data_IF_096333952074
#
_entry.id   IF_096333952074
#
_cell.length_a   1.000
_cell.length_b   1.000
_cell.length_c   1.000
_cell.angle_alpha   90.00
_cell.angle_beta   90.00
_cell.angle_gamma   90.00
#
_symmetry.space_group_name_H-M   'P 1'
#
loop_
_entity.id
_entity.type
_entity.pdbx_description
1 polymer ?
#
# COMPACT_ATOMS: atom_id res chain seq x y z
N UNK A 1 -5.32 3.83 20.60
CA UNK A 1 -4.17 3.25 21.56
C UNK A 1 -2.65 2.81 20.27
N UNK A 2 -1.52 3.33 20.25
CA UNK A 2 -0.53 3.21 19.84
C UNK A 2 0.53 2.14 20.82
N UNK A 3 0.37 0.77 20.10
CA UNK A 3 1.62 -0.04 20.86
C UNK A 3 2.46 -0.19 19.91
N UNK A 4 3.67 -0.41 20.43
CA UNK A 4 4.96 -0.85 19.68
C UNK A 4 5.21 -2.26 19.69
N UNK A 5 5.31 -2.96 18.87
CA UNK A 5 5.98 -4.17 18.74
C UNK A 5 6.99 -4.18 18.80
N UNK A 6 7.53 -5.28 19.89
CA UNK A 6 9.42 -5.64 20.12
C UNK A 6 10.59 -5.31 18.88
N UNK A 7 9.96 -5.34 17.96
CA UNK A 7 11.05 -5.46 16.78
C UNK A 7 10.84 -4.34 15.54
N UNK A 8 10.04 -3.12 16.16
CA UNK A 8 10.01 -2.24 14.87
C UNK A 8 10.67 -0.96 15.61
N UNK A 9 10.86 -0.28 14.56
CA UNK A 9 11.90 0.96 14.81
C UNK A 9 10.61 1.79 14.95
N UNK A 10 11.07 2.94 15.96
CA UNK A 10 10.37 4.17 16.70
C UNK A 10 9.31 4.36 15.08
N UNK A 11 7.73 4.72 15.92
CA UNK A 11 7.30 4.95 15.43
C UNK A 11 7.43 7.48 15.39
N UNK A 12 8.34 7.96 14.32
CA UNK A 12 8.33 9.28 14.62
C UNK A 12 6.77 10.03 14.39
N UNK A 13 6.72 11.18 14.47
CA UNK A 13 5.12 12.04 14.08
C UNK A 13 4.75 12.15 12.86
N UNK A 14 5.99 11.83 11.82
CA UNK A 14 5.43 11.48 10.54
C UNK A 14 4.61 9.94 10.25
N UNK A 15 5.33 9.19 10.68
CA UNK A 15 4.59 7.78 10.84
C UNK A 15 3.24 7.49 11.25
N UNK A 16 3.11 8.56 12.49
CA UNK A 16 1.76 8.38 13.05
C UNK A 16 0.95 9.19 12.29
N UNK A 17 1.18 10.52 11.62
CA UNK A 17 0.60 11.51 10.83
C UNK A 17 0.15 10.69 9.36
N UNK A 18 0.98 10.02 8.99
CA UNK A 18 1.16 9.43 7.85
C UNK A 18 -0.37 8.01 7.89
N UNK A 19 0.08 7.12 8.95
CA UNK A 19 -1.51 6.75 9.42
C UNK A 19 -2.53 6.83 9.73
N UNK A 20 -2.48 8.01 10.51
CA UNK A 20 -3.68 9.00 10.76
C UNK A 20 -4.63 9.04 10.00
N UNK A 21 -3.43 9.91 8.79
CA UNK A 21 -4.55 10.36 7.35
C UNK A 21 -4.84 9.30 6.49
N UNK A 22 -4.41 8.42 6.39
CA UNK A 22 -4.79 6.85 5.31
C UNK A 22 -6.03 6.25 6.10
N UNK A 23 -5.89 6.60 7.77
CA UNK A 23 -7.37 5.65 8.65
C UNK A 23 -8.32 6.91 8.53
N UNK A 24 -8.08 8.37 8.63
CA UNK A 24 -9.18 9.09 8.52
C UNK A 24 -10.09 9.22 6.93
N UNK A 25 -9.28 8.74 6.10
CA UNK A 25 -9.53 8.64 4.60
C UNK A 25 -9.99 7.38 4.91
N UNK A 26 -10.12 6.03 5.09
CA UNK A 26 -10.89 5.19 5.08
C UNK A 26 -12.08 5.79 5.62
N UNK A 27 -12.42 6.15 6.98
CA UNK A 27 -13.35 6.39 7.52
C UNK A 27 -14.10 7.00 6.95
N UNK A 28 -14.02 8.29 5.85
CA UNK A 28 -14.54 9.14 4.90
C UNK A 28 -15.29 8.30 3.80
N UNK A 29 -14.33 7.78 3.10
CA UNK A 29 -14.98 6.25 2.37
C UNK A 29 -16.01 6.13 2.80
N UNK A 30 -15.63 5.10 3.91
CA UNK A 30 -16.96 4.26 4.16
C UNK A 30 -18.05 4.91 5.10
N UNK A 31 -18.13 6.28 5.34
CA UNK A 31 -19.32 7.38 5.57
C UNK A 31 -19.96 7.58 4.33
N UNK A 32 -19.10 8.21 3.62
CA UNK A 32 -20.25 8.51 2.65
C UNK A 32 -20.23 7.31 1.61
N UNK A 33 -20.22 6.11 1.62
CA UNK A 33 -20.98 4.64 1.21
C UNK A 33 -20.34 4.68 -0.75
N UNK A 34 -18.57 4.82 -0.61
CA UNK A 34 -18.49 4.97 -1.51
C UNK A 34 -18.17 3.56 -2.10
N UNK A 35 -17.89 3.50 -3.30
CA UNK A 35 -17.72 2.16 -4.02
C UNK A 35 -16.04 1.54 -3.81
N UNK A 36 -15.58 3.05 -4.58
CA UNK A 36 -14.12 2.87 -4.84
C UNK A 36 -13.64 3.96 -4.42
N UNK A 37 -12.50 4.51 -4.04
CA UNK A 37 -11.49 5.20 -3.76
C UNK A 37 -10.13 5.34 -3.82
N UNK A 38 -9.58 5.78 -4.55
CA UNK A 38 -8.05 6.12 -4.93
C UNK A 38 -7.37 6.99 -3.72
N UNK A 39 -6.40 6.72 -3.14
CA UNK A 39 -5.48 7.61 -2.45
C UNK A 39 -4.40 7.84 -3.62
N UNK A 40 -3.59 8.69 -3.23
CA UNK A 40 -2.50 9.39 -4.09
C UNK A 40 -1.76 10.25 -3.19
N UNK A 41 -0.44 9.95 -2.38
CA UNK A 41 -0.20 10.65 -1.57
C UNK A 41 0.93 12.21 -1.82
N UNK A 42 0.99 12.99 -1.52
CA UNK A 42 1.06 14.44 -1.78
C UNK A 42 2.08 14.80 -2.86
N UNK A 43 3.19 13.98 -2.76
CA UNK A 43 4.55 13.79 -3.34
C UNK A 43 4.83 12.81 -4.88
N UNK A 44 3.03 12.28 -4.76
CA UNK A 44 2.59 11.64 -6.50
C UNK A 44 2.13 12.38 -7.25
N UNK A 45 3.39 12.63 -8.53
CA UNK A 45 3.29 13.62 -9.65
C UNK A 45 2.37 13.05 -10.96
N UNK A 46 1.12 13.25 -11.01
CA UNK A 46 0.81 12.37 -12.48
C UNK A 46 1.02 13.36 -13.57
N UNK A 47 1.43 12.39 -14.46
CA UNK A 47 2.02 12.93 -15.77
C UNK A 47 0.88 12.47 -17.02
N UNK A 48 -0.03 11.84 -16.76
CA UNK A 48 -1.41 11.61 -17.82
C UNK A 48 -2.35 11.22 -17.55
N UNK A 49 -3.46 12.10 -17.88
CA UNK A 49 -4.78 11.32 -17.44
C UNK A 49 -5.04 10.02 -17.91
N UNK A 50 -4.37 8.96 -19.18
CA UNK A 50 -4.87 7.85 -18.78
C UNK A 50 -4.38 7.02 -17.46
N UNK A 51 -3.23 7.38 -16.43
CA UNK A 51 -4.13 7.19 -15.70
C UNK A 51 -5.32 6.86 -14.70
N UNK A 52 -5.90 7.39 -15.23
CA UNK A 52 -6.91 7.03 -14.67
C UNK A 52 -8.18 6.19 -15.76
N UNK A 53 -8.25 6.18 -16.55
CA UNK A 53 -8.41 5.03 -17.47
C UNK A 53 -8.08 3.65 -17.14
N UNK A 54 -6.86 3.26 -16.97
CA UNK A 54 -5.89 2.42 -16.62
C UNK A 54 -6.32 1.73 -14.78
N UNK A 55 -6.44 3.25 -14.31
CA UNK A 55 -7.52 2.52 -13.03
C UNK A 55 -9.08 2.16 -13.17
N UNK A 56 -9.54 2.99 -13.64
CA UNK A 56 -10.96 2.08 -14.32
C UNK A 56 -10.96 0.92 -15.30
N UNK A 57 -9.80 0.15 -15.97
CA UNK A 57 -9.71 -0.92 -16.55
C UNK A 57 -9.36 -2.14 -15.16
N UNK A 58 -8.73 -1.68 -14.25
CA UNK A 58 -8.27 -2.54 -13.07
C UNK A 58 -9.86 -3.03 -12.52
N UNK A 59 -10.88 -1.67 -12.39
CA UNK A 59 -12.03 -1.63 -11.86
C UNK A 59 -13.13 -2.61 -12.37
N UNK A 60 -12.81 -2.50 -13.47
CA UNK A 60 -13.90 -3.71 -14.76
C UNK A 60 -13.44 -4.74 -14.64
N UNK A 61 -12.22 -5.26 -14.96
CA UNK A 61 -11.48 -6.23 -14.80
C UNK A 61 -11.45 -7.37 -13.20
N UNK A 62 -11.60 -6.51 -12.32
CA UNK A 62 -12.07 -7.17 -11.06
C UNK A 62 -13.35 -7.37 -10.52
N UNK A 63 -13.96 -6.22 -10.58
CA UNK A 63 -15.30 -5.85 -10.24
C UNK A 63 -14.84 -5.67 -8.69
N UNK A 64 -15.54 -6.50 -7.94
CA UNK A 64 -15.70 -6.94 -6.66
C UNK A 64 -14.86 -7.98 -5.76
N UNK A 65 -14.12 -8.50 -6.92
CA UNK A 65 -12.62 -9.44 -6.53
C UNK A 65 -11.37 -9.08 -5.90
N UNK A 66 -11.32 -7.57 -5.21
CA UNK A 66 -10.30 -6.99 -4.36
C UNK A 66 -10.39 -6.28 -3.58
N UNK A 67 -9.40 -6.26 -2.71
CA UNK A 67 -9.43 -5.39 -1.84
C UNK A 67 -8.61 -4.03 -1.79
N UNK A 68 -7.28 -4.32 -2.45
CA UNK A 68 -6.59 -3.09 -3.02
C UNK A 68 -5.75 -3.85 -3.90
N UNK A 69 -5.56 -2.70 -4.68
CA UNK A 69 -4.41 -2.38 -5.97
C UNK A 69 -3.72 -1.79 -5.83
N UNK A 70 -2.25 -1.61 -5.47
CA UNK A 70 -1.13 -0.58 -5.83
C UNK A 70 -0.68 -0.16 -7.20
N UNK A 71 -0.43 0.69 -6.97
CA UNK A 71 -0.18 1.30 -8.88
C UNK A 71 1.69 2.01 -8.59
N UNK A 72 1.77 1.96 -7.28
CA UNK A 72 3.38 2.06 -7.22
C UNK A 72 3.76 1.30 -5.78
N UNK A 73 4.85 1.00 -6.16
CA UNK A 73 5.76 0.29 -4.89
C UNK A 73 7.21 0.49 -4.31
N UNK A 74 7.69 -0.01 -3.63
CA UNK A 74 9.25 0.42 -3.20
C UNK A 74 9.76 -1.30 -3.51
N UNK A 75 8.60 -2.25 -3.01
CA UNK A 75 8.90 -3.22 -3.27
C UNK A 75 7.94 -4.30 -3.12
N UNK A 76 8.08 -5.57 -3.48
CA UNK A 76 6.84 -6.68 -3.42
C UNK A 76 7.54 -7.95 -3.87
N UNK A 77 6.39 -8.69 -3.28
CA UNK A 77 6.93 -10.53 -3.64
C UNK A 77 5.45 -10.46 -4.16
N UNK A 78 5.70 -10.97 -5.69
CA UNK A 78 4.52 -11.91 -6.47
C UNK A 78 4.37 -13.25 -6.21
N UNK A 79 2.72 -13.13 -6.31
CA UNK A 79 2.30 -14.78 -5.99
C UNK A 79 2.17 -15.34 -7.48
N UNK A 80 0.95 -14.64 -8.62
CA UNK A 80 1.15 -14.67 -10.14
C UNK A 80 0.30 -13.87 -10.46
N UNK A 81 0.34 -14.01 -11.86
CA UNK A 81 -0.62 -12.65 -13.15
C UNK A 81 -1.62 -12.97 -12.86
N UNK A 82 -2.69 -12.17 -12.52
CA UNK A 82 -4.29 -12.13 -13.08
C UNK A 82 -4.31 -11.46 -13.85
N UNK A 83 -4.79 -11.17 -15.31
CA UNK A 83 -5.28 -11.20 -16.15
C UNK A 83 -4.09 -9.71 -16.65
N UNK A 84 -4.44 -8.83 -16.33
CA UNK A 84 -3.39 -7.74 -16.02
C UNK A 84 -2.51 -7.22 -15.30
N UNK A 85 -3.10 -7.85 -13.85
CA UNK A 85 -2.72 -7.64 -12.71
C UNK A 85 -1.52 -8.69 -11.94
N UNK A 86 -0.63 -8.25 -11.17
CA UNK A 86 0.05 -8.74 -10.26
C UNK A 86 -0.83 -9.13 -8.98
N UNK A 87 -0.99 -10.49 -8.67
CA UNK A 87 -1.72 -10.69 -7.34
C UNK A 87 -0.20 -10.78 -6.73
N UNK A 88 -0.29 -10.39 -5.33
CA UNK A 88 0.85 -9.97 -4.17
C UNK A 88 0.82 -10.88 -3.19
N UNK A 89 2.11 -11.31 -2.63
CA UNK A 89 2.19 -12.35 -1.31
C UNK A 89 2.28 -11.31 -0.41
N UNK A 90 3.01 -9.80 -0.49
CA UNK A 90 3.73 -9.04 -0.15
C UNK A 90 3.87 -7.45 -0.82
N UNK A 91 3.73 -6.60 -0.34
CA UNK A 91 3.77 -5.40 -0.78
C UNK A 91 4.08 -4.22 -0.02
N UNK A 92 5.01 -3.13 -0.46
CA UNK A 92 5.61 -1.95 0.76
C UNK A 92 5.06 -0.74 -0.34
N UNK A 93 4.69 -0.16 0.11
CA UNK A 93 3.90 1.43 -0.53
C UNK A 93 2.32 1.90 0.09
N UNK A 94 2.59 3.37 -0.05
CA UNK A 94 1.16 3.44 0.57
C UNK A 94 1.21 4.82 -0.87
N UNK A 95 1.82 5.13 -1.46
CA UNK A 95 2.38 6.25 -2.08
C UNK A 95 1.24 6.43 -3.36
N UNK A 96 0.45 4.86 -4.10
CA UNK A 96 -0.70 6.01 -5.21
C UNK A 96 -1.88 3.98 -4.79
N UNK A 97 -2.73 3.83 -4.24
CA UNK A 97 -3.69 2.80 -4.76
C UNK A 97 -4.70 3.28 -4.54
N UNK A 98 -6.01 2.04 -5.29
CA UNK A 98 -7.03 1.89 -4.93
C UNK A 98 -7.53 1.04 -4.47
N UNK A 99 -8.90 1.31 -3.62
CA UNK A 99 -9.52 0.33 -2.32
C UNK A 99 -10.47 0.12 -2.83
N UNK A 100 -11.18 -0.97 -2.88
CA UNK A 100 -12.70 -1.52 -2.99
C UNK A 100 -13.39 -1.57 -1.61
N UNK A 101 -13.68 -0.37 -1.25
CA UNK A 101 -14.62 0.39 -0.07
C UNK A 101 -14.75 -0.43 0.94
N UNK A 102 -16.34 -1.18 0.37
CA UNK A 102 -17.08 -2.50 0.91
C UNK A 102 -16.11 -3.62 1.28
N UNK A 103 -14.65 -3.81 0.21
CA UNK A 103 -14.60 -5.01 0.86
C UNK A 103 -13.77 -4.79 1.86
N UNK A 104 -13.11 -3.69 2.05
CA UNK A 104 -12.45 -3.04 3.05
C UNK A 104 -12.43 -2.67 4.46
N UNK A 105 -14.25 -2.72 4.66
CA UNK A 105 -14.79 -2.26 5.49
C UNK A 105 -14.20 -3.64 6.30
N UNK A 106 -14.65 -4.71 6.21
CA UNK A 106 -14.36 -6.29 7.43
C UNK A 106 -12.58 -5.94 8.00
N UNK A 107 -11.56 -5.44 7.02
CA UNK A 107 -10.27 -4.61 7.31
C UNK A 107 -10.17 -4.42 8.52
N UNK A 108 -11.17 -3.22 8.31
CA UNK A 108 -11.06 -1.52 9.04
C UNK A 108 -10.39 -2.21 10.55
N UNK A 109 -11.06 -3.18 11.14
CA UNK A 109 -11.03 -3.56 12.90
C UNK A 109 -9.27 -3.71 12.62
N UNK A 110 -8.38 -4.23 11.52
CA UNK A 110 -7.20 -4.77 12.22
C UNK A 110 -5.99 -3.56 12.20
N UNK A 111 -6.46 -2.48 11.62
CA UNK A 111 -5.53 -1.34 11.66
C UNK A 111 -5.37 -1.05 13.21
N UNK A 112 -5.95 -1.30 14.03
CA UNK A 112 -6.53 -0.45 16.09
C UNK A 112 -5.97 -2.01 16.86
N UNK A 113 -4.80 -1.49 17.40
CA UNK A 113 -4.09 -0.75 17.77
C UNK A 113 -2.91 -0.09 16.99
N UNK A 114 -2.63 1.03 16.55
CA UNK A 114 -1.54 1.03 15.71
C UNK A 114 -0.35 0.56 16.53
N UNK A 115 -0.17 -0.38 15.70
CA UNK A 115 1.41 -1.20 16.27
C UNK A 115 2.13 -1.63 15.20
N UNK A 116 2.13 -1.27 13.99
CA UNK A 116 3.14 -0.98 13.00
C UNK A 116 2.69 0.40 12.19
N UNK A 117 3.85 0.61 11.06
CA UNK A 117 3.14 1.40 9.99
C UNK A 117 2.39 1.20 8.93
N UNK A 118 1.53 1.68 8.36
CA UNK A 118 0.53 1.70 7.81
C UNK A 118 0.45 0.56 6.78
N UNK A 119 1.84 0.94 5.52
CA UNK A 119 2.07 -0.29 4.67
C UNK A 119 2.27 -1.39 5.41
N UNK A 120 3.12 -1.40 6.47
CA UNK A 120 3.13 -3.05 7.05
C UNK A 120 1.78 -3.48 7.52
N UNK A 121 0.85 -2.42 7.93
CA UNK A 121 -0.69 -2.96 8.14
C UNK A 121 -1.23 -3.32 7.03
N UNK A 122 -0.97 -2.81 5.70
CA UNK A 122 -1.53 -3.64 4.28
C UNK A 122 -1.07 -5.09 4.20
N UNK A 123 0.30 -5.43 4.42
CA UNK A 123 1.21 -6.93 4.57
C UNK A 123 -0.43 -7.64 5.82
N UNK A 124 -0.31 -6.97 6.83
CA UNK A 124 -0.93 -8.03 7.42
C UNK A 124 -2.40 -8.22 7.11
N UNK A 125 -3.20 -7.59 6.37
CA UNK A 125 -4.61 -7.67 5.61
C UNK A 125 -3.69 -9.01 4.56
N UNK A 126 -2.81 -8.34 3.90
CA UNK A 126 -2.52 -10.11 3.21
C UNK A 126 -2.77 -11.36 3.43
N UNK A 127 -1.59 -11.84 5.39
CA UNK A 127 -1.83 -12.58 5.35
C UNK A 127 -3.32 -13.30 6.27
N UNK A 128 -4.49 -11.90 6.79
CA UNK A 128 -5.47 -12.25 6.46
C UNK A 128 -6.78 -12.69 5.28
N UNK A 129 -6.25 -12.80 4.90
CA UNK A 129 -6.35 -13.30 2.99
C UNK A 129 -7.31 -11.85 2.06
N UNK A 130 -7.29 -10.60 2.39
CA UNK A 130 -6.79 -10.24 1.64
C UNK A 130 -6.28 -9.91 0.04
N UNK A 131 -7.27 -9.60 -0.96
CA UNK A 131 -7.10 -9.84 -2.14
C UNK A 131 -6.33 -8.47 -2.81
N UNK A 132 -5.07 -8.63 -2.88
CA UNK A 132 -4.18 -7.49 -3.29
C UNK A 132 -3.33 -7.79 -4.45
N UNK A 133 -3.51 -6.79 -4.93
CA UNK A 133 -2.86 -6.65 -6.72
C UNK A 133 -1.94 -5.40 -7.01
N UNK A 134 -1.23 -5.71 -7.53
CA UNK A 134 0.06 -5.03 -7.95
C UNK A 134 -0.46 -4.39 -9.99
N UNK A 135 -0.50 -3.13 -10.21
CA UNK A 135 -0.34 -2.55 -11.75
C UNK A 135 0.68 -1.60 -11.63
N UNK A 136 1.76 -1.78 -12.79
CA UNK A 136 2.89 -0.62 -12.54
C UNK A 136 2.26 0.83 -13.59
N UNK A 137 2.11 1.80 -13.07
CA UNK A 137 1.89 2.87 -13.21
C UNK A 137 2.84 3.65 -13.53
N UNK A 138 4.09 3.60 -13.43
CA UNK A 138 5.09 4.28 -13.27
C UNK A 138 5.13 5.20 -14.53
N UNK A 139 5.01 4.99 -15.69
CA UNK A 139 4.79 5.27 -17.16
C UNK A 139 3.65 6.76 -16.75
N UNK A 140 2.83 6.64 -16.01
CA UNK A 140 1.69 7.64 -16.17
C UNK A 140 2.11 8.90 -14.67
N UNK A 141 2.82 8.23 -13.96
CA UNK A 141 3.00 9.34 -12.69
C UNK A 141 4.68 9.06 -12.35
N UNK A 142 5.03 10.35 -11.50
CA UNK A 142 6.17 10.37 -10.77
C UNK A 142 6.21 10.35 -9.26
N UNK A 143 7.26 10.14 -8.75
CA UNK A 143 7.21 10.46 -6.98
C UNK A 143 8.29 11.53 -7.08
N UNK A 144 8.02 12.53 -6.68
CA UNK A 144 8.63 13.82 -6.26
C UNK A 144 9.19 13.21 -5.35
N UNK A 145 11.05 13.43 -4.75
CA UNK A 145 11.87 13.31 -3.66
C UNK A 145 12.21 14.16 -3.09
N UNK A 146 11.77 15.88 -4.15
CA UNK A 146 12.71 16.64 -3.87
C UNK A 146 12.25 17.55 -2.59
N UNK A 147 11.09 17.20 -1.62
CA UNK A 147 11.56 17.73 -0.68
C UNK A 147 11.60 16.53 0.62
N UNK A 148 11.99 15.28 0.29
CA UNK A 148 12.63 14.43 1.66
C UNK A 148 10.97 13.67 2.18
N UNK A 149 11.74 12.87 3.19
CA UNK A 149 11.05 11.98 3.71
C UNK A 149 10.60 12.44 5.31
N UNK A 150 9.23 12.94 5.87
CA UNK A 150 9.19 13.54 6.94
C UNK A 150 9.04 12.10 8.10
N UNK A 151 9.12 11.26 7.23
CA UNK A 151 9.05 9.58 8.02
C UNK A 151 10.50 8.82 8.82
N UNK A 152 11.48 9.54 7.71
CA UNK A 152 12.96 9.55 7.98
C UNK A 152 13.42 7.94 8.13
N UNK A 153 12.95 7.99 6.44
CA UNK A 153 13.58 6.83 6.22
C UNK A 153 15.25 6.56 6.00
N UNK A 154 15.67 5.61 7.27
CA UNK A 154 17.47 5.69 7.02
C UNK A 154 17.80 4.58 5.81
N UNK A 155 19.03 5.12 5.05
CA UNK A 155 19.49 4.37 3.79
C UNK A 155 19.82 3.07 4.90
N UNK A 156 19.48 2.30 5.80
CA UNK A 156 19.69 1.37 6.16
C UNK A 156 18.90 0.48 6.32
N UNK A 157 17.72 0.86 6.51
CA UNK A 157 16.43 -0.31 6.15
C UNK A 157 16.06 -1.13 5.39
N UNK A 158 16.15 -1.49 4.17
CA UNK A 158 15.92 -1.62 3.34
C UNK A 158 16.12 -3.29 3.12
N UNK A 159 17.47 -3.70 2.93
CA UNK A 159 18.28 -4.95 3.44
C UNK A 159 17.26 -5.55 5.04
N UNK A 160 17.65 -5.30 5.65
CA UNK A 160 16.83 -5.62 6.90
C UNK A 160 15.68 -5.48 7.46
N UNK A 161 14.62 -5.16 6.03
CA UNK A 161 13.18 -5.21 6.13
C UNK A 161 12.42 -6.55 5.78
N UNK A 162 12.90 -6.45 4.54
CA UNK A 162 12.66 -8.05 3.97
C UNK A 162 12.73 -9.12 4.55
N UNK A 163 13.87 -9.43 5.12
CA UNK A 163 14.51 -10.34 6.30
C UNK A 163 13.58 -10.63 7.23
N UNK A 164 13.15 -9.44 7.80
CA UNK A 164 12.37 -9.90 8.88
C UNK A 164 11.18 -9.51 8.73
N UNK A 165 9.85 -9.39 7.68
CA UNK A 165 9.14 -9.67 7.19
C UNK A 165 8.52 -10.64 6.78
N UNK A 166 9.11 -11.42 5.80
CA UNK A 166 9.05 -12.47 4.93
C UNK A 166 10.48 -13.42 4.93
N UNK A 167 11.00 -13.93 5.81
CA UNK A 167 12.21 -14.84 6.34
C UNK A 167 12.17 -15.92 5.47
N UNK A 168 10.76 -16.04 4.49
CA UNK A 168 11.14 -17.34 3.49
C UNK A 168 11.38 -17.09 2.37
N UNK A 169 11.12 -15.31 2.03
CA UNK A 169 11.95 -15.03 0.76
C UNK A 169 13.21 -14.19 0.70
N UNK A 170 13.59 -14.74 -0.43
CA UNK A 170 15.26 -14.34 -0.64
C UNK A 170 15.50 -12.95 -1.13
N UNK A 171 16.51 -12.45 -1.21
CA UNK A 171 16.62 -10.80 -2.30
C UNK A 171 16.44 -11.24 -3.91
N UNK A 172 16.30 -12.63 -4.40
CA UNK A 172 15.93 -12.61 -5.89
C UNK A 172 14.37 -12.86 -5.71
N UNK A 173 13.56 -13.18 -4.93
CA UNK A 173 12.04 -13.19 -5.27
C UNK A 173 11.17 -12.10 -4.91
N UNK A 174 12.12 -10.65 -4.41
CA UNK A 174 11.33 -9.64 -4.35
C UNK A 174 11.80 -8.69 -5.63
N UNK A 175 10.70 -8.04 -5.65
CA UNK A 175 10.46 -7.38 -7.08
C UNK A 175 11.21 -5.86 -6.56
N UNK A 176 11.86 -4.70 -6.87
CA UNK A 176 12.38 -3.70 -6.18
C UNK A 176 11.01 -2.57 -7.29
N UNK A 177 10.80 -1.80 -6.91
CA UNK A 177 10.03 -0.49 -8.05
C UNK A 177 11.04 0.62 -7.46
N UNK A 178 11.49 0.76 -8.60
CA UNK A 178 12.90 2.39 -8.42
C UNK A 178 12.17 3.07 -9.38
#
# INVERSE_FOLDING_TARGET
>A
PVVQRPNITFFNLGAIGCFVGHMDFYKRCFDQGLKYAVIFEDNVVIKSPQLFNEIQQVIDEKGKNFEMCFFHCLSRLPDKTEGTLEKVKWISSTKCYLINVDNMRKYNKYFYPMDNHVDMKHEDLIEKGARVYYKDMRKHMLIDRSQGSLIGHSEHGEKNFISRQNPQATPDDVKWGY
#
